data_IF_148283132939
#
_entry.id   IF_148283132939
#
_cell.length_a   1.000
_cell.length_b   1.000
_cell.length_c   1.000
_cell.angle_alpha   90.00
_cell.angle_beta   90.00
_cell.angle_gamma   90.00
#
_symmetry.space_group_name_H-M   'P 1'
#
loop_
_entity.id
_entity.type
_entity.pdbx_description
1 polymer ?
#
# COMPACT_ATOMS: atom_id res chain seq x y z
N UNK A 1 0.34 -22.05 32.81
CA UNK A 1 0.30 -21.15 31.89
C UNK A 1 -0.38 -22.46 30.55
N UNK A 2 -1.91 -21.95 30.79
CA UNK A 2 -2.21 -22.49 29.37
C UNK A 2 -1.83 -22.91 27.91
N UNK A 3 -1.91 -23.85 27.29
CA UNK A 3 -1.33 -23.91 26.19
C UNK A 3 -2.06 -23.24 25.35
N UNK A 4 -2.99 -23.24 25.19
CA UNK A 4 -3.90 -22.78 24.36
C UNK A 4 -3.82 -20.94 24.36
N UNK A 5 -3.71 -20.51 25.67
CA UNK A 5 -3.40 -19.09 25.87
C UNK A 5 -1.70 -19.19 24.92
N UNK A 6 -0.67 -19.69 25.23
CA UNK A 6 0.56 -19.88 24.57
C UNK A 6 0.25 -19.54 22.78
N UNK A 7 -0.32 -20.70 22.56
CA UNK A 7 -0.84 -20.80 20.90
C UNK A 7 -1.46 -19.81 20.67
N UNK A 8 -2.27 -18.72 21.23
CA UNK A 8 -3.28 -17.62 20.54
C UNK A 8 -1.87 -16.19 20.88
N UNK A 9 -0.82 -16.32 22.10
CA UNK A 9 -0.07 -15.57 22.20
C UNK A 9 0.56 -15.16 20.26
N UNK A 10 1.69 -16.64 20.55
CA UNK A 10 2.52 -16.88 19.15
C UNK A 10 1.62 -16.79 18.19
N UNK A 11 0.08 -17.23 17.50
CA UNK A 11 -0.22 -16.60 16.37
C UNK A 11 -0.54 -15.06 16.18
N UNK A 12 -1.12 -14.56 16.98
CA UNK A 12 -0.77 -12.77 16.98
C UNK A 12 0.32 -11.94 16.84
N UNK A 13 1.39 -13.04 17.12
CA UNK A 13 3.07 -11.91 17.01
C UNK A 13 3.41 -12.12 15.65
N UNK A 14 3.26 -13.35 15.21
CA UNK A 14 3.31 -14.17 13.86
C UNK A 14 2.30 -13.22 12.76
N UNK A 15 1.18 -12.82 12.98
CA UNK A 15 0.09 -12.00 12.42
C UNK A 15 0.55 -10.63 12.61
N UNK A 16 1.21 -10.13 13.38
CA UNK A 16 1.91 -9.01 13.73
C UNK A 16 2.77 -8.61 13.10
N UNK A 17 3.73 -9.56 12.63
CA UNK A 17 5.10 -9.11 12.15
C UNK A 17 4.69 -9.71 10.04
N UNK A 18 4.26 -10.45 10.25
CA UNK A 18 3.27 -10.86 8.86
C UNK A 18 2.64 -9.26 8.49
N UNK A 19 1.95 -9.14 8.93
CA UNK A 19 1.12 -7.47 8.69
C UNK A 19 2.28 -6.42 8.47
N UNK A 20 2.92 -6.00 9.65
CA UNK A 20 4.03 -4.97 9.54
C UNK A 20 5.07 -5.47 8.55
N UNK A 21 5.19 -6.98 7.91
CA UNK A 21 6.53 -6.76 7.12
C UNK A 21 5.82 -6.70 5.34
N UNK A 22 4.36 -6.69 5.27
CA UNK A 22 3.42 -6.43 4.20
C UNK A 22 3.44 -5.38 3.82
N UNK A 23 2.99 -4.40 5.19
CA UNK A 23 3.22 -3.10 4.78
C UNK A 23 4.30 -1.86 4.47
N UNK A 24 5.71 -2.43 4.77
CA UNK A 24 6.91 -2.11 4.54
C UNK A 24 6.94 -2.36 2.95
N UNK A 25 6.95 -3.65 2.39
CA UNK A 25 6.76 -3.92 0.99
C UNK A 25 5.27 -2.88 0.42
N UNK A 26 4.19 -3.01 0.85
CA UNK A 26 3.60 -2.44 -0.47
C UNK A 26 3.95 -0.76 0.33
N UNK A 27 4.70 -0.11 1.27
CA UNK A 27 5.17 1.40 1.02
C UNK A 27 6.41 1.12 -0.12
N UNK A 28 7.06 0.60 0.05
CA UNK A 28 8.26 0.49 -1.17
C UNK A 28 8.11 0.63 -2.30
N UNK A 29 6.82 -0.26 -2.78
CA UNK A 29 6.66 -0.47 -4.08
C UNK A 29 6.14 0.54 -4.65
N UNK A 30 4.99 1.24 -4.01
CA UNK A 30 4.15 2.13 -3.92
C UNK A 30 5.28 3.66 -4.38
N UNK A 31 5.79 4.09 -3.03
CA UNK A 31 6.92 4.79 -3.66
C UNK A 31 7.50 4.89 -4.80
N UNK A 32 7.82 3.44 -4.74
CA UNK A 32 8.74 3.40 -6.09
C UNK A 32 8.25 3.75 -7.57
N UNK A 33 7.25 3.42 -7.43
CA UNK A 33 5.75 3.92 -8.41
C UNK A 33 5.75 5.27 -8.65
N UNK A 34 5.24 5.70 -7.34
CA UNK A 34 4.84 7.17 -7.82
C UNK A 34 6.16 8.13 -7.49
N UNK A 35 7.65 7.78 -7.04
CA UNK A 35 8.59 8.60 -7.62
C UNK A 35 8.82 8.44 -9.44
N UNK A 36 8.39 7.21 -9.89
CA UNK A 36 8.28 7.50 -11.69
C UNK A 36 7.54 8.33 -11.64
N UNK A 37 6.09 8.93 -11.59
CA UNK A 37 5.43 9.25 -12.00
C UNK A 37 6.16 10.85 -11.66
N UNK A 38 6.19 11.05 -10.53
CA UNK A 38 6.79 12.67 -10.40
C UNK A 38 8.00 13.27 -11.18
N UNK A 39 8.82 12.15 -11.12
CA UNK A 39 10.08 12.16 -12.07
C UNK A 39 10.05 12.51 -13.58
N UNK A 40 8.58 12.30 -14.12
CA UNK A 40 8.35 12.87 -15.33
C UNK A 40 8.84 11.68 -16.37
N UNK A 41 9.23 10.14 -15.75
CA UNK A 41 9.88 9.16 -16.70
C UNK A 41 9.34 9.04 -17.98
N UNK A 42 9.92 8.49 -18.63
CA UNK A 42 9.44 8.08 -20.09
C UNK A 42 8.40 7.12 -20.26
N UNK A 43 8.84 6.13 -19.23
CA UNK A 43 7.84 4.87 -19.41
C UNK A 43 8.06 4.40 -17.77
N UNK A 44 6.61 4.13 -17.52
CA UNK A 44 6.13 4.06 -15.85
C UNK A 44 5.61 2.63 -15.95
N UNK A 45 6.07 1.74 -15.14
CA UNK A 45 4.66 0.55 -14.79
C UNK A 45 3.87 1.25 -12.86
N UNK A 46 2.57 1.37 -13.74
CA UNK A 46 1.65 1.36 -12.44
C UNK A 46 0.88 0.42 -12.53
N UNK A 47 0.40 -0.24 -11.00
CA UNK A 47 -0.62 -0.87 -10.61
C UNK A 47 -1.78 -0.44 -9.80
N UNK A 48 -3.43 -0.19 -10.36
CA UNK A 48 -3.94 0.76 -9.55
C UNK A 48 -4.27 0.18 -8.53
N UNK A 49 -4.03 -0.92 -7.72
CA UNK A 49 -3.82 -1.94 -6.44
C UNK A 49 -3.61 -1.50 -5.80
N UNK A 50 -2.52 -0.71 -6.02
CA UNK A 50 -1.39 -0.02 -4.96
C UNK A 50 -1.71 1.37 -4.28
N UNK A 51 -2.95 1.84 -4.95
CA UNK A 51 -3.36 3.09 -4.71
C UNK A 51 -4.72 2.30 -3.19
N UNK A 52 -5.44 1.62 -3.74
CA UNK A 52 -5.73 0.72 -2.66
C UNK A 52 -5.12 -0.03 -1.97
N UNK A 53 -4.28 -0.72 -1.62
CA UNK A 53 -3.61 -0.89 -0.83
C UNK A 53 -2.93 0.33 0.25
N UNK A 54 -2.52 1.53 -0.45
CA UNK A 54 -2.14 2.94 0.54
C UNK A 54 -3.25 3.22 1.42
N UNK A 55 -4.36 2.90 0.99
CA UNK A 55 -5.33 3.36 1.50
C UNK A 55 -6.25 2.21 2.20
N UNK A 56 -5.73 1.11 2.53
CA UNK A 56 -5.85 0.23 3.32
C UNK A 56 -4.70 0.12 4.60
N UNK A 57 -3.38 0.77 4.44
CA UNK A 57 -2.68 0.39 5.48
C UNK A 57 -2.69 1.28 6.54
N UNK A 58 -3.93 2.22 6.57
CA UNK A 58 -4.50 2.54 8.11
C UNK A 58 -5.12 0.98 8.90
N UNK A 59 -6.05 0.75 7.80
CA UNK A 59 -6.64 -0.60 8.29
C UNK A 59 -6.02 -1.77 9.09
N UNK A 60 -4.48 -1.91 8.36
CA UNK A 60 -3.67 -2.88 9.03
C UNK A 60 -3.58 -2.58 10.00
N UNK A 61 -2.56 -1.96 10.72
CA UNK A 61 -2.29 -1.03 11.44
C UNK A 61 -3.16 -0.95 12.76
N UNK A 62 -4.44 -0.99 12.41
CA UNK A 62 -5.54 -0.87 13.42
C UNK A 62 -5.90 -2.44 13.60
N UNK A 63 -5.62 -3.20 12.84
CA UNK A 63 -5.66 -4.80 12.84
C UNK A 63 -4.36 -5.45 13.74
N UNK A 64 -2.79 -4.62 13.44
CA UNK A 64 -1.82 -4.91 14.36
C UNK A 64 -2.23 -4.59 15.77
N UNK A 65 -2.98 -3.34 16.12
CA UNK A 65 -3.23 -2.60 17.44
C UNK A 65 -4.03 -3.74 18.44
N UNK A 66 -5.18 -4.45 17.46
CA UNK A 66 -6.42 -5.04 17.39
C UNK A 66 -5.86 -6.80 18.19
N UNK A 67 -4.50 -6.69 17.55
CA UNK A 67 -3.50 -8.31 17.49
C UNK A 67 -2.65 -7.63 18.90
N UNK A 68 -2.71 -6.05 19.16
CA UNK A 68 -1.50 -6.28 19.99
C UNK A 68 -2.40 -5.97 21.56
N UNK A 69 -3.45 -5.29 21.40
CA UNK A 69 -4.73 -5.77 22.44
C UNK A 69 -5.26 -7.01 23.37
N UNK A 70 -5.03 -8.09 22.10
CA UNK A 70 -5.43 -9.25 22.32
C UNK A 70 -4.12 -10.48 23.07
N UNK A 71 -2.97 -9.98 23.12
CA UNK A 71 -1.48 -10.48 23.49
C UNK A 71 -1.46 -9.45 25.19
N UNK A 72 -1.75 -8.17 25.31
CA UNK A 72 -1.34 -7.44 26.56
C UNK A 72 -3.08 -7.83 27.47
N UNK A 73 -2.61 -7.91 28.95
CA UNK A 73 -3.46 -8.30 29.62
C UNK A 73 -4.14 -7.00 29.81
N UNK A 74 -5.92 -7.35 30.02
CA UNK A 74 -6.62 -5.60 29.97
C UNK A 74 -6.51 -5.55 31.71
N UNK A 75 -5.78 -4.87 31.84
CA UNK A 75 -5.51 -3.76 32.69
C UNK A 75 -5.92 -2.48 32.38
N UNK A 76 -6.85 -1.34 33.58
CA UNK A 76 -6.54 0.29 33.36
C UNK A 76 -5.52 1.12 32.31
N UNK A 77 -4.10 0.39 33.21
CA UNK A 77 -2.66 1.01 32.94
C UNK A 77 -2.66 0.47 30.89
N UNK A 78 -3.16 -0.47 30.83
CA UNK A 78 -3.38 -1.13 28.96
C UNK A 78 -4.22 -0.81 28.35
N UNK A 79 -5.39 0.02 28.77
CA UNK A 79 -6.34 1.09 27.95
C UNK A 79 -6.09 2.09 28.18
N UNK A 80 -5.41 2.72 28.63
CA UNK A 80 -4.94 4.15 28.31
C UNK A 80 -3.96 4.20 27.72
N UNK A 81 -2.95 3.12 27.76
CA UNK A 81 -2.05 2.93 26.19
C UNK A 81 -2.90 3.17 25.26
N UNK A 82 -3.53 2.25 24.82
CA UNK A 82 -4.22 1.67 23.89
C UNK A 82 -4.95 3.02 23.30
N UNK A 83 -5.65 3.67 24.12
CA UNK A 83 -6.33 4.98 23.53
C UNK A 83 -5.27 5.94 23.32
N UNK A 84 -4.07 6.20 23.73
CA UNK A 84 -3.05 7.01 23.42
C UNK A 84 -2.50 6.29 22.27
N UNK A 85 -2.55 5.39 21.53
CA UNK A 85 -1.89 5.04 20.36
C UNK A 85 -2.85 4.69 19.44
N UNK A 86 -4.03 4.97 19.58
CA UNK A 86 -5.15 5.04 18.84
C UNK A 86 -5.44 7.02 18.04
N UNK A 87 -5.02 7.46 19.02
CA UNK A 87 -4.84 8.83 18.55
C UNK A 87 -3.57 8.76 16.72
N UNK A 88 -2.47 8.53 16.89
CA UNK A 88 -1.72 8.62 16.35
C UNK A 88 -2.25 7.89 14.82
N UNK A 89 -2.69 6.49 15.19
CA UNK A 89 -2.76 5.90 14.29
C UNK A 89 -4.44 6.84 13.36
N UNK A 90 -4.85 6.96 14.11
CA UNK A 90 -6.14 7.71 13.41
C UNK A 90 -5.72 9.01 12.55
N UNK A 91 -4.80 9.77 13.25
CA UNK A 91 -4.19 10.76 12.64
C UNK A 91 -3.29 10.51 10.86
N UNK A 92 -2.53 9.40 11.42
CA UNK A 92 -1.68 8.55 9.75
C UNK A 92 -3.16 8.28 8.86
N UNK A 93 -4.38 7.72 9.27
CA UNK A 93 -5.13 7.34 8.40
C UNK A 93 -5.62 8.04 7.87
N UNK A 94 -6.40 9.31 8.20
CA UNK A 94 -6.65 10.81 8.19
C UNK A 94 -5.71 11.49 6.58
N UNK A 95 -4.16 11.25 7.26
CA UNK A 95 -3.10 11.61 6.68
C UNK A 95 -2.92 11.26 5.16
N UNK A 96 -3.10 9.34 5.66
CA UNK A 96 -2.80 8.73 4.18
C UNK A 96 -4.05 8.60 3.21
N UNK A 97 -5.14 8.88 3.87
CA UNK A 97 -6.15 8.91 3.18
C UNK A 97 -6.23 10.42 2.46
N UNK A 98 -6.11 11.63 2.81
CA UNK A 98 -5.61 12.66 2.20
C UNK A 98 -4.78 12.89 0.83
N UNK A 99 -3.38 11.92 1.24
CA UNK A 99 -2.59 11.51 0.27
C UNK A 99 -3.05 10.92 -0.67
N UNK A 100 -3.41 9.89 -0.50
CA UNK A 100 -4.04 8.27 -1.14
C UNK A 100 -4.96 9.27 -2.38
N UNK A 101 -5.94 10.01 -1.83
CA UNK A 101 -6.84 10.80 -2.54
C UNK A 101 -6.06 11.99 -3.65
N UNK A 102 -5.51 12.35 -3.11
CA UNK A 102 -4.02 13.64 -4.67
C UNK A 102 -3.54 12.48 -4.76
N UNK A 103 -3.15 11.74 -4.46
CA UNK A 103 -2.31 10.82 -5.54
C UNK A 103 -3.51 10.21 -6.86
N UNK A 104 -4.37 9.52 -6.69
CA UNK A 104 -5.39 9.33 -7.31
C UNK A 104 -5.85 10.52 -7.69
N UNK A 105 -6.00 11.28 -7.81
CA UNK A 105 -6.30 12.53 -8.51
C UNK A 105 -5.02 13.17 -9.53
N UNK A 106 -3.98 12.92 -9.20
CA UNK A 106 -3.09 13.38 -10.24
C UNK A 106 -2.63 12.17 -11.20
N UNK A 107 -2.30 10.97 -10.16
CA UNK A 107 -2.76 9.48 -11.58
C UNK A 107 -3.83 9.93 -12.49
N UNK A 108 -5.08 9.93 -12.21
CA UNK A 108 -5.92 9.90 -13.14
C UNK A 108 -6.02 11.11 -14.37
N UNK A 109 -5.87 12.48 -13.51
CA UNK A 109 -5.14 13.55 -14.69
C UNK A 109 -4.14 13.51 -15.74
N UNK A 110 -2.75 12.41 -14.92
CA UNK A 110 -1.92 12.55 -16.17
C UNK A 110 -2.19 10.84 -16.73
N UNK A 111 -2.61 10.44 -16.51
CA UNK A 111 -2.67 9.03 -17.55
C UNK A 111 -4.29 9.43 -18.35
N UNK A 112 -5.38 10.09 -18.00
CA UNK A 112 -6.61 10.63 -18.92
C UNK A 112 -6.50 11.74 -19.68
N UNK A 113 -5.35 12.58 -19.68
CA UNK A 113 -4.85 13.69 -19.59
C UNK A 113 -4.58 14.08 -20.77
N UNK A 114 -2.85 13.58 -21.30
CA UNK A 114 -2.44 14.40 -21.66
C UNK A 114 -1.24 13.55 -22.30
N UNK A 115 -0.43 13.09 -21.55
CA UNK A 115 1.15 12.61 -21.38
C UNK A 115 1.18 11.41 -21.65
N UNK A 116 0.53 10.13 -21.44
CA UNK A 116 0.82 8.89 -21.41
C UNK A 116 0.06 7.77 -22.14
N UNK A 117 0.72 7.12 -23.10
CA UNK A 117 -0.16 6.40 -24.06
C UNK A 117 0.18 4.82 -23.04
N UNK A 118 -0.90 3.96 -22.75
CA UNK A 118 -0.90 2.73 -22.48
C UNK A 118 -0.18 1.90 -23.40
N UNK A 119 1.11 1.10 -23.22
CA UNK A 119 1.31 0.57 -23.90
C UNK A 119 0.60 -1.33 -23.33
N UNK A 120 0.88 -1.82 -24.64
CA UNK A 120 0.29 -3.64 -24.59
C UNK A 120 0.81 -4.23 -23.65
N UNK A 121 0.02 -4.53 -22.11
CA UNK A 121 0.69 -5.38 -21.47
C UNK A 121 0.35 -7.06 -21.46
N UNK A 122 0.59 -7.59 -22.36
CA UNK A 122 0.97 -9.00 -22.45
C UNK A 122 0.56 -9.94 -21.52
N UNK A 123 0.76 -9.82 -20.20
CA UNK A 123 1.41 -10.00 -19.39
C UNK A 123 -0.46 -10.91 -18.20
N UNK A 124 -0.63 -12.21 -17.98
CA UNK A 124 -1.93 -12.55 -18.02
C UNK A 124 -1.71 -12.75 -16.10
N UNK A 125 -0.67 -12.54 -15.98
CA UNK A 125 0.01 -12.01 -14.39
C UNK A 125 0.06 -11.07 -13.46
N UNK A 126 0.62 -10.28 -13.94
CA UNK A 126 0.67 -8.72 -13.45
C UNK A 126 -0.94 -7.99 -13.65
N UNK A 127 -1.50 -7.28 -12.92
CA UNK A 127 -2.64 -6.89 -12.91
C UNK A 127 -2.37 -4.95 -13.07
N UNK A 128 -1.02 -5.03 -13.08
CA UNK A 128 -0.86 -3.22 -13.65
C UNK A 128 -0.26 -3.25 -14.83
N UNK A 129 -0.40 -1.97 -15.32
CA UNK A 129 -0.14 -1.45 -16.81
C UNK A 129 1.09 -0.81 -17.08
N UNK A 130 1.94 -1.18 -18.40
CA UNK A 130 2.94 -0.09 -18.57
C UNK A 130 2.08 1.12 -19.61
N UNK A 131 2.65 2.46 -19.09
CA UNK A 131 2.64 3.58 -19.31
C UNK A 131 3.84 4.16 -20.06
N UNK A 132 3.63 4.75 -21.35
CA UNK A 132 5.01 5.67 -22.17
C UNK A 132 4.30 7.32 -22.57
N UNK A 133 5.45 7.96 -22.52
CA UNK A 133 4.86 9.27 -23.59
C UNK A 133 4.54 9.17 -24.99
N UNK A 134 5.19 8.51 -25.45
CA UNK A 134 4.75 7.96 -26.52
C UNK A 134 5.00 6.72 -26.90
N UNK A 135 4.05 6.30 -28.46
CA UNK A 135 4.36 4.76 -28.57
C UNK A 135 5.70 4.41 -29.29
N UNK A 136 6.38 4.87 -29.71
CA UNK A 136 7.35 4.54 -29.90
C UNK A 136 8.69 4.11 -28.58
N UNK A 137 8.59 5.01 -27.97
CA UNK A 137 9.40 3.70 -26.16
C UNK A 137 8.33 2.79 -25.93
N UNK A 138 7.23 2.90 -26.12
CA UNK A 138 6.50 1.62 -26.35
C UNK A 138 7.42 0.40 -27.18
N UNK A 139 7.00 0.39 -27.98
CA UNK A 139 7.92 -0.15 -28.93
C UNK A 139 9.68 -0.91 -29.22
N UNK A 140 10.15 0.23 -28.15
CA UNK A 140 11.73 0.08 -27.97
C UNK A 140 11.48 -0.89 -27.27
N UNK A 141 11.07 -0.93 -26.14
CA UNK A 141 10.57 -1.99 -24.49
C UNK A 141 10.00 -2.86 -25.06
N UNK A 142 9.63 -3.17 -26.32
CA UNK A 142 8.99 -4.33 -26.63
C UNK A 142 7.68 -4.96 -26.10
N UNK A 143 6.79 -3.51 -25.91
CA UNK A 143 5.74 -3.35 -25.16
C UNK A 143 4.39 -3.43 -26.22
N UNK A 144 4.72 -3.79 -27.53
CA UNK A 144 3.65 -3.23 -28.60
C UNK A 144 3.52 -4.37 -29.56
N UNK A 145 2.35 -5.15 -29.29
CA UNK A 145 2.63 -6.69 -30.44
C UNK A 145 0.98 -6.80 -30.24
N UNK A 146 0.77 -6.29 -31.68
CA UNK A 146 -0.25 -6.79 -32.63
C UNK A 146 -1.76 -6.13 -32.02
#
# INVERSE_FOLDING_TARGET
MDTAKIKGYVSAVILITALTSSMVFFFNEGITSLKGIIDHAEYIYFDPKLICLFIALPSMLYLDLFFLCLILPFRKSTIKFMQKLMIPVTVYGVIAFAVGTIISIIISFSFLGTDYVKCHSTSIVSSGSSYAKSKEICIQKGSYGY
#
